data_IF_357189102195
#
_entry.id   IF_357189102195
#
_cell.length_a   1.000
_cell.length_b   1.000
_cell.length_c   1.000
_cell.angle_alpha   90.00
_cell.angle_beta   90.00
_cell.angle_gamma   90.00
#
_symmetry.space_group_name_H-M   'P 1'
#
loop_
_entity.id
_entity.type
_entity.pdbx_description
1 polymer ?
#
# COMPACT_ATOMS: atom_id res chain seq x y z
N UNK A 1 17.81 10.49 24.34
CA UNK A 1 17.62 9.71 24.08
C UNK A 1 16.90 8.92 25.04
N UNK A 2 16.06 7.87 24.65
CA UNK A 2 15.17 7.17 25.70
C UNK A 2 15.75 6.14 26.74
N UNK A 3 15.33 5.65 27.57
CA UNK A 3 16.14 4.68 28.58
C UNK A 3 15.56 3.44 28.14
N UNK A 4 16.04 2.33 28.25
CA UNK A 4 15.23 1.17 28.25
C UNK A 4 14.12 1.16 28.89
N UNK A 5 14.05 1.43 30.49
CA UNK A 5 13.41 1.39 31.43
C UNK A 5 11.94 2.23 31.32
N UNK A 6 12.35 2.79 30.08
CA UNK A 6 10.80 3.84 30.16
C UNK A 6 10.50 3.86 28.84
N UNK A 7 10.84 2.57 27.90
CA UNK A 7 10.18 1.98 26.88
C UNK A 7 9.31 1.14 27.32
N UNK A 8 8.00 0.88 26.40
CA UNK A 8 7.10 -0.44 26.56
C UNK A 8 7.50 -1.18 25.18
N UNK A 9 8.30 -1.81 25.76
CA UNK A 9 8.73 -3.14 24.85
C UNK A 9 8.13 -4.20 24.97
N UNK A 10 7.16 -4.72 24.64
CA UNK A 10 6.74 -6.49 25.83
C UNK A 10 7.37 -7.47 24.87
N UNK A 11 8.70 -8.18 25.15
CA UNK A 11 8.92 -9.26 24.45
C UNK A 11 8.18 -10.65 25.24
N UNK A 12 8.21 -11.43 24.22
CA UNK A 12 7.82 -12.55 24.95
C UNK A 12 8.91 -13.71 24.63
N UNK A 13 9.16 -14.91 25.67
CA UNK A 13 9.86 -15.82 25.66
C UNK A 13 9.87 -16.79 24.01
N UNK A 14 8.28 -16.84 23.65
CA UNK A 14 7.92 -18.00 22.51
C UNK A 14 6.86 -17.30 22.17
N UNK A 15 6.82 -17.61 20.81
CA UNK A 15 6.02 -17.12 19.69
C UNK A 15 4.63 -17.36 19.71
N UNK A 16 3.67 -16.98 19.71
CA UNK A 16 2.57 -17.24 19.43
C UNK A 16 2.06 -18.82 18.58
N UNK A 17 1.43 -19.82 18.56
CA UNK A 17 1.59 -21.07 18.13
C UNK A 17 1.00 -20.69 16.36
N UNK A 18 0.34 -19.70 16.39
CA UNK A 18 -0.59 -19.26 14.93
C UNK A 18 0.52 -18.44 14.23
N UNK A 19 2.13 -18.11 15.04
CA UNK A 19 2.71 -17.44 13.70
C UNK A 19 3.94 -18.48 13.00
N UNK A 20 2.95 -18.67 12.22
CA UNK A 20 3.94 -19.96 11.40
C UNK A 20 5.03 -19.33 10.36
N UNK A 21 5.28 -17.98 9.68
CA UNK A 21 6.34 -17.38 9.54
C UNK A 21 7.54 -16.89 10.19
N UNK A 22 8.79 -16.83 9.77
CA UNK A 22 10.03 -16.48 10.76
C UNK A 22 9.55 -15.30 10.99
N UNK A 23 9.04 -14.04 9.56
CA UNK A 23 9.30 -12.78 9.85
C UNK A 23 7.74 -12.61 10.99
N UNK A 24 6.70 -13.02 11.19
CA UNK A 24 5.49 -12.97 12.14
C UNK A 24 5.99 -13.38 13.53
N UNK A 25 6.77 -14.52 13.73
CA UNK A 25 7.15 -14.79 15.04
C UNK A 25 8.07 -14.12 15.59
N UNK A 26 9.22 -13.84 14.91
CA UNK A 26 10.49 -12.64 15.14
C UNK A 26 9.63 -11.18 15.34
N UNK A 27 8.61 -10.59 14.75
CA UNK A 27 8.04 -9.03 15.13
C UNK A 27 6.92 -9.11 16.33
N UNK A 28 6.29 -10.29 16.34
CA UNK A 28 5.92 -10.61 17.52
C UNK A 28 6.33 -10.80 18.95
N UNK A 29 7.67 -11.79 19.38
CA UNK A 29 8.39 -12.21 20.18
C UNK A 29 9.16 -10.57 20.27
N UNK A 30 9.75 -10.10 19.52
CA UNK A 30 10.24 -8.59 19.93
C UNK A 30 9.63 -7.41 20.78
N UNK A 31 8.33 -7.56 20.40
CA UNK A 31 7.00 -6.49 20.88
C UNK A 31 6.93 -5.44 19.81
N UNK A 32 7.04 -5.59 18.75
CA UNK A 32 6.88 -4.73 17.48
C UNK A 32 5.17 -4.78 17.05
N UNK A 33 4.83 -6.07 17.35
CA UNK A 33 3.13 -5.86 16.65
C UNK A 33 2.47 -6.80 16.92
N UNK A 34 0.88 -6.46 17.44
CA UNK A 34 0.14 -7.12 18.44
C UNK A 34 -0.98 -7.29 17.72
N UNK A 35 -1.51 -8.57 17.29
CA UNK A 35 -2.77 -8.67 16.12
C UNK A 35 -3.88 -8.41 17.33
N UNK A 36 -4.84 -7.52 16.47
CA UNK A 36 -6.38 -6.84 17.48
C UNK A 36 -7.31 -7.54 16.58
N UNK A 37 -7.54 -7.63 15.48
CA UNK A 37 -8.30 -9.28 14.86
C UNK A 37 -7.16 -9.55 13.79
N UNK A 38 -8.36 -10.93 12.97
CA UNK A 38 -8.11 -11.64 11.96
C UNK A 38 -6.88 -10.49 10.46
N UNK A 39 -5.95 -10.68 10.33
CA UNK A 39 -5.44 -9.65 9.46
C UNK A 39 -5.12 -8.16 9.58
N UNK A 40 -5.49 -7.76 11.07
CA UNK A 40 -5.34 -6.63 11.75
C UNK A 40 -4.60 -6.59 12.77
N UNK A 41 -3.02 -5.56 12.75
CA UNK A 41 -2.39 -5.37 13.84
C UNK A 41 -2.30 -3.90 14.22
N UNK A 42 -1.99 -3.87 15.59
CA UNK A 42 -1.10 -3.25 15.86
C UNK A 42 0.34 -2.74 16.29
N UNK A 43 0.75 -1.67 15.50
CA UNK A 43 2.24 -1.28 15.81
C UNK A 43 2.61 -0.78 16.83
N UNK A 44 3.13 -1.51 17.47
CA UNK A 44 3.67 -1.54 18.72
C UNK A 44 4.63 0.09 18.93
N UNK A 45 5.58 0.41 20.18
CA UNK A 45 6.50 1.75 19.58
C UNK A 45 7.54 1.15 19.00
N UNK A 46 8.50 -0.12 19.06
CA UNK A 46 9.55 -0.33 17.75
C UNK A 46 8.99 -0.55 16.54
N UNK A 47 7.84 -1.31 16.26
CA UNK A 47 7.40 -1.27 14.75
C UNK A 47 6.56 -0.40 14.81
N UNK A 48 6.57 1.00 15.42
CA UNK A 48 6.12 2.06 14.49
C UNK A 48 7.16 2.99 13.96
N UNK A 49 8.04 2.87 15.11
CA UNK A 49 9.80 3.47 14.34
C UNK A 49 10.32 2.76 13.57
N UNK A 50 10.18 1.45 13.00
CA UNK A 50 10.86 0.89 12.08
C UNK A 50 10.05 1.70 10.52
N UNK A 51 8.50 1.70 11.29
CA UNK A 51 7.91 2.01 10.08
C UNK A 51 8.16 3.53 9.33
N UNK A 52 7.82 4.19 10.62
CA UNK A 52 8.51 5.65 10.25
C UNK A 52 9.65 6.14 9.43
N UNK A 53 10.91 4.76 9.60
CA UNK A 53 12.08 4.80 8.87
C UNK A 53 11.95 4.51 7.39
N UNK A 54 10.77 3.69 7.11
CA UNK A 54 10.66 3.06 5.46
C UNK A 54 10.06 4.03 5.20
N UNK A 55 8.74 4.55 4.99
CA UNK A 55 7.94 6.00 5.33
C UNK A 55 9.20 7.07 4.58
N UNK A 56 10.11 7.46 5.93
CA UNK A 56 10.96 8.12 5.10
C UNK A 56 11.88 8.14 4.07
N UNK A 57 12.12 6.41 3.65
CA UNK A 57 12.97 6.54 2.64
C UNK A 57 12.24 6.62 1.40
N UNK A 58 10.65 6.05 1.45
CA UNK A 58 10.01 6.05 0.25
C UNK A 58 9.63 7.24 0.06
N UNK A 59 9.10 8.28 0.97
CA UNK A 59 8.64 9.74 0.92
C UNK A 59 9.99 10.72 -0.16
N UNK A 60 11.03 10.10 0.58
CA UNK A 60 12.18 11.09 0.12
C UNK A 60 12.58 10.76 -1.29
N UNK A 61 12.53 9.18 -2.21
CA UNK A 61 12.43 8.65 -3.22
C UNK A 61 11.20 9.13 -4.12
N UNK A 62 9.90 9.49 -3.60
CA UNK A 62 8.64 9.75 -4.12
C UNK A 62 9.03 11.28 -4.72
N UNK A 63 9.26 11.88 -3.94
CA UNK A 63 9.15 13.31 -3.56
C UNK A 63 10.27 13.93 -4.83
N UNK A 64 11.30 13.31 -5.42
CA UNK A 64 12.11 13.73 -6.37
C UNK A 64 10.90 13.30 -7.81
N UNK A 65 10.04 13.19 -7.87
CA UNK A 65 9.26 12.67 -8.84
C UNK A 65 7.74 13.53 -8.97
N UNK A 66 7.50 13.35 -7.90
CA UNK A 66 5.98 13.84 -8.01
C UNK A 66 5.92 13.95 -6.33
N UNK A 67 4.56 15.00 -6.02
CA UNK A 67 3.65 15.66 -4.96
C UNK A 67 2.87 14.42 -4.02
N UNK A 68 3.43 14.66 -2.73
CA UNK A 68 2.29 13.61 -1.30
C UNK A 68 0.99 14.50 -1.10
N UNK A 69 -0.22 13.80 -1.52
CA UNK A 69 -1.01 13.72 -0.72
C UNK A 69 -1.45 13.71 0.44
N UNK A 70 -2.66 13.82 0.42
CA UNK A 70 -3.14 12.76 1.87
C UNK A 70 -4.89 12.35 1.72
N UNK A 71 -5.23 11.32 0.88
CA UNK A 71 -6.82 11.47 0.70
C UNK A 71 -7.57 10.53 1.63
N UNK A 72 -8.91 10.36 1.92
CA UNK A 72 -9.81 10.23 2.56
C UNK A 72 -9.77 8.76 2.08
N UNK A 73 -10.26 7.82 3.46
CA UNK A 73 -9.88 6.53 3.53
C UNK A 73 -11.71 6.01 2.92
N UNK A 74 -12.65 6.88 2.83
CA UNK A 74 -13.72 6.53 3.19
C UNK A 74 -14.10 7.23 1.92
N UNK A 75 -14.39 6.00 0.59
CA UNK A 75 -14.81 6.61 0.14
C UNK A 75 -17.12 6.92 -0.37
N UNK A 76 -17.42 7.35 -1.01
CA UNK A 76 -18.70 7.11 -1.62
C UNK A 76 -19.01 6.37 -2.87
N UNK A 77 -20.15 5.69 -2.22
CA UNK A 77 -20.39 4.50 -3.79
C UNK A 77 -20.45 4.99 -5.43
N UNK A 78 -21.12 6.26 -5.32
CA UNK A 78 -21.17 7.16 -6.85
C UNK A 78 -19.58 6.88 -7.45
N UNK A 79 -18.54 6.69 -7.08
CA UNK A 79 -17.38 7.24 -7.49
C UNK A 79 -16.90 6.10 -7.71
N UNK A 80 -17.05 4.85 -7.22
CA UNK A 80 -16.65 3.76 -7.59
C UNK A 80 -17.51 2.96 -8.60
N UNK A 81 -19.21 3.10 -8.93
CA UNK A 81 -19.73 2.59 -9.77
C UNK A 81 -19.53 3.45 -11.07
N UNK A 82 -18.85 4.70 -11.11
CA UNK A 82 -18.66 5.59 -12.20
C UNK A 82 -17.47 4.67 -12.96
N UNK A 83 -16.59 4.32 -11.87
CA UNK A 83 -15.49 3.01 -12.67
C UNK A 83 -15.93 1.35 -13.26
N UNK A 84 -17.15 1.49 -12.56
CA UNK A 84 -17.55 0.09 -12.59
C UNK A 84 -16.67 -0.79 -11.53
N UNK A 85 -16.01 -0.51 -10.85
CA UNK A 85 -15.32 -1.12 -9.74
C UNK A 85 -15.92 -1.24 -8.99
N UNK A 86 -17.34 -1.01 -8.05
CA UNK A 86 -18.05 -1.07 -7.28
C UNK A 86 -18.42 -2.64 -7.46
N UNK A 87 -19.00 -3.05 -8.30
CA UNK A 87 -19.21 -4.26 -8.26
C UNK A 87 -18.05 -5.19 -8.53
N UNK A 88 -17.14 -4.94 -9.54
CA UNK A 88 -16.10 -5.73 -9.73
C UNK A 88 -15.60 -6.24 -8.75
N UNK A 89 -14.98 -5.75 -7.23
CA UNK A 89 -14.25 -5.73 -6.84
C UNK A 89 -14.66 -7.05 -5.45
N UNK A 90 -16.24 -7.22 -5.81
CA UNK A 90 -16.68 -8.57 -5.35
C UNK A 90 -17.00 -7.98 -3.56
N UNK A 91 -16.28 -9.28 -2.68
CA UNK A 91 -16.31 -9.15 -1.51
C UNK A 91 -14.74 -8.83 -0.86
N UNK A 92 -14.05 -8.38 -1.70
CA UNK A 92 -12.73 -7.89 -1.31
C UNK A 92 -13.00 -6.23 -0.99
N UNK A 93 -14.11 -5.52 -1.51
CA UNK A 93 -14.36 -4.16 -1.12
C UNK A 93 -15.11 -4.57 0.47
N UNK A 94 -14.33 -3.38 1.55
CA UNK A 94 -15.68 -3.40 2.33
C UNK A 94 -16.65 -2.40 2.06
N UNK A 95 -17.77 -2.49 2.42
CA UNK A 95 -18.90 -2.10 2.32
C UNK A 95 -19.49 -1.39 3.76
N UNK A 96 -20.14 -0.38 3.42
CA UNK A 96 -20.74 0.09 4.90
C UNK A 96 -21.84 0.91 4.79
N UNK A 97 -22.92 1.32 5.65
CA UNK A 97 -23.68 2.28 5.43
C UNK A 97 -23.69 3.49 6.61
N UNK A 98 -23.94 4.39 6.24
CA UNK A 98 -23.63 5.49 7.12
C UNK A 98 -25.04 5.50 8.00
N UNK A 99 -25.43 6.39 8.78
CA UNK A 99 -26.23 6.42 9.55
C UNK A 99 -27.95 7.24 8.68
N UNK A 100 -27.08 7.87 7.47
CA UNK A 100 -28.59 8.45 6.82
C UNK A 100 -28.61 7.09 5.67
N UNK A 101 -28.11 6.12 5.86
CA UNK A 101 -28.08 5.09 4.67
C UNK A 101 -27.46 5.11 3.43
N UNK A 102 -26.84 5.78 3.48
CA UNK A 102 -25.66 6.06 1.92
C UNK A 102 -24.33 5.05 2.09
N UNK A 103 -24.62 4.58 0.75
CA UNK A 103 -23.76 3.55 0.88
C UNK A 103 -22.16 3.51 0.27
N UNK A 104 -21.48 3.50 1.16
CA UNK A 104 -19.95 3.71 1.43
C UNK A 104 -18.89 2.70 1.38
N UNK A 105 -17.60 2.83 0.90
CA UNK A 105 -16.88 1.59 1.07
C UNK A 105 -15.26 2.20 1.92
N UNK A 106 -14.97 1.31 2.43
CA UNK A 106 -13.14 1.55 2.70
C UNK A 106 -12.37 1.07 1.53
N UNK A 107 -11.47 2.62 1.00
CA UNK A 107 -10.42 2.19 0.35
C UNK A 107 -9.40 1.28 0.18
N UNK A 108 -9.68 0.67 -0.90
CA UNK A 108 -8.79 -0.56 -1.24
C UNK A 108 -7.71 0.24 -1.48
N UNK A 109 -7.47 0.72 -2.69
CA UNK A 109 -6.78 1.50 -3.39
C UNK A 109 -7.43 3.04 -4.01
N UNK A 110 -7.00 4.17 -5.15
CA UNK A 110 -7.30 5.47 -4.97
C UNK A 110 -7.42 5.45 -6.43
N UNK A 111 -7.22 4.90 -7.32
CA UNK A 111 -7.49 5.55 -8.70
C UNK A 111 -8.94 6.39 -9.15
N UNK A 112 -9.76 6.08 -8.70
CA UNK A 112 -11.09 6.49 -8.56
C UNK A 112 -10.96 8.00 -8.25
N UNK A 113 -10.27 8.26 -6.72
CA UNK A 113 -9.91 9.36 -5.73
C UNK A 113 -9.70 10.57 -6.70
N UNK A 114 -7.70 9.78 -7.23
CA UNK A 114 -7.38 10.57 -7.92
C UNK A 114 -7.58 11.32 -9.64
N UNK A 115 -8.35 10.20 -10.10
CA UNK A 115 -8.98 10.39 -11.34
C UNK A 115 -9.99 11.51 -10.87
N UNK A 116 -10.69 11.61 -10.11
CA UNK A 116 -11.64 12.33 -9.63
C UNK A 116 -11.50 14.08 -9.57
N UNK A 117 -10.44 14.06 -8.62
CA UNK A 117 -9.38 15.46 -8.52
C UNK A 117 -8.60 15.84 -9.87
N UNK A 118 -8.22 15.00 -10.62
CA UNK A 118 -7.69 15.39 -12.16
C UNK A 118 -8.32 15.47 -12.88
N UNK A 119 -9.96 15.14 -13.09
CA UNK A 119 -11.06 15.17 -13.76
C UNK A 119 -11.71 16.77 -13.51
N UNK A 120 -11.41 17.03 -12.31
CA UNK A 120 -12.02 18.44 -11.60
C UNK A 120 -10.90 19.74 -11.77
N UNK A 121 -9.63 19.48 -11.86
CA UNK A 121 -8.84 20.60 -11.94
C UNK A 121 -7.65 20.84 -12.68
N UNK A 122 -7.53 18.75 -13.64
CA UNK A 122 -6.69 19.57 -14.85
C UNK A 122 -7.43 19.69 -15.91
N UNK A 123 -6.99 21.05 -16.36
CA UNK A 123 -7.60 22.12 -17.79
C UNK A 123 -7.27 21.77 -18.83
N UNK A 124 -5.93 21.99 -19.21
CA UNK A 124 -5.15 22.25 -20.47
C UNK A 124 -4.14 21.20 -19.69
N UNK A 125 -3.32 20.63 -21.32
CA UNK A 125 -2.63 20.24 -21.49
C UNK A 125 -1.22 20.74 -20.79
N UNK A 126 -0.95 22.48 -20.50
CA UNK A 126 -0.08 23.10 -19.85
C UNK A 126 0.16 22.18 -18.36
N UNK A 127 -0.76 21.56 -17.80
CA UNK A 127 -0.58 21.37 -16.73
C UNK A 127 -0.33 19.90 -16.07
N UNK A 128 -0.03 19.47 -17.51
CA UNK A 128 0.98 18.05 -17.42
C UNK A 128 2.18 17.95 -18.10
N UNK A 129 3.17 17.33 -17.55
CA UNK A 129 2.42 16.04 -16.88
C UNK A 129 2.22 16.44 -15.05
N UNK A 130 1.32 15.46 -14.48
CA UNK A 130 1.30 15.55 -12.90
C UNK A 130 1.63 13.76 -12.29
N UNK A 131 2.44 14.03 -11.38
CA UNK A 131 2.80 12.61 -10.47
C UNK A 131 2.20 12.89 -9.18
N UNK A 132 0.80 12.02 -8.45
CA UNK A 132 0.44 12.21 -7.58
C UNK A 132 0.78 11.16 -6.57
N UNK A 133 0.89 10.90 -4.95
CA UNK A 133 1.41 9.63 -4.02
C UNK A 133 1.08 10.17 -2.89
N UNK A 134 0.57 9.25 -2.39
CA UNK A 134 0.33 9.40 -0.80
C UNK A 134 0.86 8.31 -0.34
N UNK A 135 0.71 7.91 1.45
CA UNK A 135 1.05 7.06 2.10
C UNK A 135 0.20 6.67 3.34
N UNK A 136 -0.98 5.78 2.66
CA UNK A 136 -2.13 5.66 3.11
C UNK A 136 -2.55 4.22 4.01
N UNK A 137 -3.52 4.35 4.79
CA UNK A 137 -3.72 2.59 5.05
C UNK A 137 -4.96 2.45 4.06
N UNK A 138 -4.85 1.20 3.36
CA UNK A 138 -5.88 0.42 2.42
C UNK A 138 -6.59 -0.51 3.38
N UNK A 139 -7.43 -1.04 2.81
CA UNK A 139 -8.42 -1.88 3.13
C UNK A 139 -9.12 -2.84 2.71
N UNK A 140 -8.18 -4.12 2.73
CA UNK A 140 -9.15 -5.32 1.57
C UNK A 140 -9.70 -6.76 2.64
N UNK A 141 -10.59 -7.13 2.42
CA UNK A 141 -11.34 -8.02 3.13
C UNK A 141 -11.24 -9.24 2.39
N UNK A 142 -9.53 -9.25 2.69
CA UNK A 142 -9.06 -10.30 2.89
C UNK A 142 -9.43 -11.82 2.94
N UNK A 143 -10.52 -12.83 2.50
CA UNK A 143 -10.44 -14.09 3.14
C UNK A 143 -9.84 -15.10 4.04
N UNK A 144 -8.77 -15.17 3.96
CA UNK A 144 -7.69 -15.41 4.27
C UNK A 144 -6.36 -15.00 4.60
N UNK A 145 -6.30 -14.11 5.57
CA UNK A 145 -5.06 -13.51 6.34
C UNK A 145 -4.16 -14.16 7.17
N UNK A 146 -2.60 -14.35 6.35
CA UNK A 146 -1.65 -15.00 6.82
C UNK A 146 -0.45 -14.54 7.00
N UNK A 147 0.47 -15.34 7.61
CA UNK A 147 1.66 -14.31 7.28
C UNK A 147 1.67 -13.65 8.46
N UNK A 148 1.68 -13.25 9.38
CA UNK A 148 1.82 -11.47 9.71
C UNK A 148 1.77 -10.48 8.99
N UNK A 149 2.80 -9.76 8.80
CA UNK A 149 2.20 -8.48 8.17
C UNK A 149 2.17 -8.29 6.43
N UNK A 150 2.40 -9.70 6.21
CA UNK A 150 2.45 -10.36 4.80
C UNK A 150 1.11 -9.93 3.94
N UNK A 151 0.02 -10.75 4.56
CA UNK A 151 -0.97 -10.50 3.53
C UNK A 151 -2.46 -10.52 5.21
N UNK A 152 -2.89 -9.10 4.65
CA UNK A 152 -3.87 -8.84 5.77
C UNK A 152 -4.95 -7.72 5.47
N UNK A 153 -5.90 -7.48 6.30
CA UNK A 153 -7.10 -6.79 5.63
C UNK A 153 -6.92 -5.41 5.62
N UNK A 154 -5.86 -4.89 6.64
CA UNK A 154 -5.46 -3.32 6.98
C UNK A 154 -4.47 -3.06 6.87
N UNK A 155 -3.53 -1.99 6.40
CA UNK A 155 -2.29 -2.09 5.84
C UNK A 155 -1.86 -0.64 5.10
N UNK A 156 -0.70 -0.39 5.79
CA UNK A 156 0.12 1.05 4.80
C UNK A 156 0.29 0.87 3.29
N UNK A 157 -0.11 1.76 2.73
CA UNK A 157 0.79 1.51 1.17
C UNK A 157 0.94 2.76 0.59
N UNK A 158 1.73 2.99 0.23
CA UNK A 158 2.47 4.23 -0.70
C UNK A 158 1.42 3.83 -2.30
N UNK A 159 0.73 4.69 -2.94
CA UNK A 159 0.14 4.21 -3.93
C UNK A 159 0.62 6.00 -5.15
N UNK A 160 0.55 5.79 -5.96
CA UNK A 160 0.91 6.77 -6.55
C UNK A 160 0.62 6.74 -8.24
N UNK A 161 0.11 7.88 -9.10
CA UNK A 161 -0.70 8.18 -10.26
C UNK A 161 -0.17 8.84 -11.35
N UNK A 162 0.43 8.78 -12.25
CA UNK A 162 0.79 10.22 -13.20
C UNK A 162 -0.55 10.29 -14.32
N UNK A 163 -0.46 11.31 -14.80
CA UNK A 163 -1.29 11.85 -15.37
C UNK A 163 -0.33 12.75 -16.69
N UNK A 164 -0.87 11.80 -18.06
CA UNK A 164 -0.11 12.07 -19.12
C UNK A 164 -0.59 12.64 -20.18
N UNK A 165 -0.27 13.34 -21.03
CA UNK A 165 -0.92 14.20 -22.28
C UNK A 165 -1.06 12.35 -23.38
N UNK A 166 -0.19 11.87 -23.49
CA UNK A 166 -0.06 10.67 -24.30
C UNK A 166 0.50 9.66 -23.50
N UNK A 167 0.92 8.54 -24.57
CA UNK A 167 1.28 7.22 -24.21
C UNK A 167 3.08 7.04 -24.13
N UNK A 168 3.96 8.41 -24.68
CA UNK A 168 5.04 8.94 -24.76
C UNK A 168 5.30 9.57 -23.55
N UNK A 169 4.22 10.28 -23.42
CA UNK A 169 4.51 10.87 -21.44
C UNK A 169 4.35 9.77 -20.45
N UNK A 170 4.01 9.12 -20.53
CA UNK A 170 3.61 7.82 -19.62
C UNK A 170 4.58 6.84 -19.65
N UNK A 171 5.19 6.66 -20.88
CA UNK A 171 6.56 5.82 -20.86
C UNK A 171 7.98 6.37 -19.70
N UNK A 172 7.24 7.91 -19.97
CA UNK A 172 8.57 9.05 -19.08
C UNK A 172 7.76 8.67 -17.87
N UNK A 173 7.20 8.86 -17.41
CA UNK A 173 6.24 8.60 -15.85
C UNK A 173 6.78 7.89 -15.65
N UNK A 174 5.90 6.70 -15.71
CA UNK A 174 6.35 4.87 -15.64
C UNK A 174 8.48 4.56 -15.39
N UNK A 175 8.87 5.00 -16.43
CA UNK A 175 10.45 4.89 -16.04
C UNK A 175 11.17 5.91 -14.78
N UNK A 176 10.23 7.18 -14.58
CA UNK A 176 10.59 7.67 -13.49
C UNK A 176 10.39 6.92 -11.96
N UNK A 177 9.27 6.28 -11.96
CA UNK A 177 8.26 5.01 -10.79
C UNK A 177 8.97 3.65 -10.36
N UNK A 178 9.70 3.38 -11.57
CA UNK A 178 10.37 2.36 -12.00
C UNK A 178 11.93 2.98 -11.17
N UNK A 179 12.72 3.65 -11.74
CA UNK A 179 14.18 3.92 -10.78
C UNK A 179 13.73 4.48 -9.43
N UNK A 180 12.20 5.17 -9.24
CA UNK A 180 12.46 5.30 -7.75
C UNK A 180 12.41 4.00 -6.59
N UNK A 181 11.60 3.16 -7.46
CA UNK A 181 11.53 2.02 -6.69
C UNK A 181 12.70 1.36 -6.50
N UNK A 182 13.47 1.32 -7.69
CA UNK A 182 15.05 0.42 -7.53
C UNK A 182 15.50 1.32 -6.21
N UNK A 183 15.93 2.66 -6.41
CA UNK A 183 16.53 3.34 -5.02
C UNK A 183 15.73 3.19 -3.67
N UNK A 184 14.57 3.02 -4.02
CA UNK A 184 14.12 2.39 -2.39
C UNK A 184 14.00 1.52 -1.46
N UNK A 185 13.99 0.12 -2.65
CA UNK A 185 14.47 -1.07 -2.53
C UNK A 185 16.09 -1.12 -2.29
N UNK A 186 16.86 -0.81 -2.71
CA UNK A 186 18.63 -0.10 -2.39
C UNK A 186 18.82 -0.18 -1.08
N UNK A 187 18.04 0.74 -0.73
CA UNK A 187 17.99 1.68 0.36
C UNK A 187 17.58 0.90 1.54
N UNK A 188 16.54 0.47 1.53
CA UNK A 188 15.75 -0.35 2.37
C UNK A 188 16.82 -2.10 2.31
N UNK A 189 18.01 -2.19 1.89
CA UNK A 189 19.10 -3.18 1.84
C UNK A 189 18.21 -4.36 0.99
N UNK A 190 17.34 -4.39 0.81
CA UNK A 190 16.15 -5.49 -0.06
C UNK A 190 17.27 -5.94 -1.52
N UNK A 191 17.14 -7.65 -1.09
CA UNK A 191 17.39 -8.09 -2.76
C UNK A 191 16.26 -8.73 -3.36
N UNK A 192 15.93 -7.81 -4.45
CA UNK A 192 14.54 -7.92 -5.31
C UNK A 192 15.44 -8.53 -6.02
N UNK A 193 14.07 -8.76 -7.16
CA UNK A 193 14.15 -9.13 -8.68
C UNK A 193 12.73 -8.55 -9.32
N UNK A 194 12.99 -7.98 -10.58
CA UNK A 194 11.74 -7.25 -11.15
C UNK A 194 11.23 -7.99 -12.47
N UNK A 195 10.13 -8.02 -12.46
CA UNK A 195 9.23 -9.78 -12.94
C UNK A 195 8.19 -8.75 -13.88
N UNK A 196 8.33 -9.00 -15.36
CA UNK A 196 6.65 -8.57 -15.88
C UNK A 196 5.60 -9.63 -15.07
N UNK A 197 4.18 -8.68 -14.88
CA UNK A 197 3.47 -8.52 -14.52
C UNK A 197 2.12 -8.90 -15.12
N UNK A 198 0.99 -9.73 -14.43
CA UNK A 198 -0.35 -9.16 -15.02
C UNK A 198 -1.13 -8.25 -14.27
N UNK A 199 -1.27 -7.00 -15.21
CA UNK A 199 -2.27 -5.64 -14.81
C UNK A 199 -3.35 -5.92 -13.88
N UNK A 200 -3.81 -7.13 -13.92
CA UNK A 200 -5.65 -7.45 -12.96
C UNK A 200 -6.76 -6.69 -12.78
N UNK A 201 -7.59 -6.25 -11.63
CA UNK A 201 -8.31 -5.83 -11.91
C UNK A 201 -7.79 -4.16 -11.72
N UNK A 202 -6.49 -4.16 -12.12
CA UNK A 202 -6.39 -2.19 -12.30
C UNK A 202 -6.61 -1.99 -13.84
N UNK A 203 -6.65 -2.86 -14.45
CA UNK A 203 -6.29 -2.55 -15.66
C UNK A 203 -4.87 -2.27 -16.22
N UNK A 204 -4.49 -2.25 -18.07
CA UNK A 204 -3.64 -1.87 -18.85
C UNK A 204 -2.80 -3.24 -19.09
N UNK A 205 -2.18 -2.80 -19.42
CA UNK A 205 -1.10 -3.52 -20.70
C UNK A 205 0.80 -3.85 -20.15
N UNK A 206 1.25 -2.72 -19.42
CA UNK A 206 2.25 -3.39 -18.89
C UNK A 206 2.43 -2.88 -17.52
N UNK A 207 3.13 -3.89 -16.97
CA UNK A 207 3.14 -3.73 -15.40
C UNK A 207 4.63 -4.51 -14.76
N UNK A 208 4.92 -4.66 -13.99
CA UNK A 208 6.45 -5.07 -13.43
C UNK A 208 5.83 -4.89 -11.66
N UNK A 209 6.63 -6.26 -11.19
CA UNK A 209 6.67 -6.31 -9.73
C UNK A 209 7.76 -6.26 -9.32
N UNK A 210 7.95 -5.99 -8.15
CA UNK A 210 9.29 -5.74 -7.42
C UNK A 210 9.52 -7.12 -6.60
N UNK A 211 10.24 -8.05 -6.62
CA UNK A 211 9.66 -8.96 -5.76
C UNK A 211 10.64 -9.29 -5.26
N UNK A 212 10.89 -9.85 -3.61
CA UNK A 212 12.47 -10.56 -2.95
C UNK A 212 11.88 -12.08 -2.79
N UNK A 213 12.33 -13.02 -3.23
CA UNK A 213 12.36 -14.12 -3.12
C UNK A 213 12.96 -14.69 -1.51
N UNK A 214 12.17 -15.61 -1.26
CA UNK A 214 11.87 -15.81 0.29
C UNK A 214 10.82 -17.42 0.35
N UNK A 215 11.24 -18.37 1.11
CA UNK A 215 10.13 -19.30 0.96
C UNK A 215 9.10 -19.11 1.56
N UNK A 216 8.64 -17.92 2.39
CA UNK A 216 7.67 -17.23 2.41
C UNK A 216 6.54 -16.62 1.34
N UNK A 217 6.90 -17.08 0.23
CA UNK A 217 6.36 -15.91 -0.55
C UNK A 217 5.17 -16.76 -1.26
N UNK A 218 4.48 -15.61 -1.72
CA UNK A 218 2.95 -16.72 -2.15
C UNK A 218 3.05 -16.09 -3.71
N UNK A 219 4.08 -15.74 -4.73
CA UNK A 219 3.93 -15.70 -5.52
C UNK A 219 5.10 -16.44 -6.37
N UNK A 220 4.75 -17.37 -7.43
CA UNK A 220 5.46 -18.36 -8.41
C UNK A 220 5.67 -17.33 -9.87
N UNK A 221 7.02 -17.22 -9.80
CA UNK A 221 7.90 -17.01 -10.94
C UNK A 221 8.19 -17.73 -11.64
N UNK A 222 7.46 -17.95 -12.76
CA UNK A 222 7.97 -18.53 -13.77
C UNK A 222 8.99 -18.26 -15.16
#
# INVERSE_FOLDING_TARGET
MHRWSDLFIPTLREAPADAEVASHKYLVRAGYIRQLAAGIYSYLFLGQRSFNKIIGIVRQEMDKIGQEFYLPALHPRELWEASGRWSLMGDTLFRLKDRKGADLCLGMTEEEVMTEIARKELRSYKQLPQIWYQIQSKFRDEPRPKSGLLRVRQFLMKDSYSFDIDPAGLDVSYLKHYDAYRRIFDRCGLRYMIVEAHSGAMGGSESHEFVVRTPAGEDQIV
#
